data_IF_803403314953
#
_entry.id   IF_803403314953
#
_cell.length_a   1.000
_cell.length_b   1.000
_cell.length_c   1.000
_cell.angle_alpha   90.00
_cell.angle_beta   90.00
_cell.angle_gamma   90.00
#
_symmetry.space_group_name_H-M   'P 1'
#
loop_
_entity.id
_entity.type
_entity.pdbx_description
1 polymer ?
#
# COMPACT_ATOMS: atom_id res chain seq x y z
N UNK A 1 -1.35 10.71 -9.68
CA UNK A 1 -2.11 9.98 -8.65
C UNK A 1 -1.16 8.97 -7.71
N UNK A 2 -1.99 9.10 -6.42
CA UNK A 2 -0.45 8.80 -5.52
C UNK A 2 -1.68 6.63 -5.66
N UNK A 3 0.05 5.94 -5.31
CA UNK A 3 -0.64 4.87 -4.68
C UNK A 3 -1.03 4.28 -3.63
N UNK A 4 -1.82 3.70 -3.95
CA UNK A 4 -2.76 2.46 -2.58
C UNK A 4 -2.05 2.60 -1.73
N UNK A 5 -2.32 2.51 0.13
CA UNK A 5 -1.40 2.21 1.15
C UNK A 5 -2.13 0.37 0.78
N UNK A 6 -1.41 -0.15 1.43
CA UNK A 6 -1.43 -1.30 2.25
C UNK A 6 -2.51 -1.88 3.39
N UNK A 7 -3.27 -3.03 3.48
CA UNK A 7 -3.62 -3.00 4.86
C UNK A 7 -2.65 -3.11 5.58
N UNK A 8 -2.98 -3.05 7.21
CA UNK A 8 -2.13 -3.21 8.20
C UNK A 8 -2.12 -4.87 8.50
N UNK A 9 -0.92 -5.24 9.12
CA UNK A 9 -0.59 -6.55 9.51
C UNK A 9 -0.84 -6.26 11.04
N UNK A 10 -1.51 -7.66 12.06
CA UNK A 10 -1.69 -7.92 12.92
C UNK A 10 -1.20 -9.61 13.18
N UNK A 11 0.04 -9.46 13.79
CA UNK A 11 1.03 -10.73 14.50
C UNK A 11 0.73 -11.45 15.16
N UNK A 12 0.30 -12.37 15.91
CA UNK A 12 0.05 -12.89 17.15
C UNK A 12 0.76 -14.09 17.49
N UNK A 13 1.74 -14.45 17.78
CA UNK A 13 2.59 -15.65 18.25
C UNK A 13 2.04 -16.79 18.82
N UNK A 14 1.20 -15.90 19.88
CA UNK A 14 0.72 -16.98 20.78
C UNK A 14 -0.48 -16.59 21.35
N UNK A 15 -1.85 -17.55 20.56
CA UNK A 15 -3.07 -17.74 21.08
C UNK A 15 -3.71 -18.61 21.35
N UNK A 16 -4.51 -18.41 22.94
CA UNK A 16 -5.40 -19.40 23.48
C UNK A 16 -6.44 -19.69 22.61
N UNK A 17 -7.08 -20.73 22.44
CA UNK A 17 -8.08 -21.16 22.03
C UNK A 17 -8.94 -21.73 22.17
N UNK A 18 -10.33 -21.83 22.56
CA UNK A 18 -11.21 -22.44 22.88
C UNK A 18 -11.79 -23.66 22.06
N UNK A 19 -12.54 -24.96 22.13
CA UNK A 19 -13.24 -25.31 20.79
C UNK A 19 -14.58 -24.93 20.83
N UNK A 20 -14.34 -23.68 19.65
CA UNK A 20 -15.49 -23.68 19.26
C UNK A 20 -15.96 -22.94 17.53
N UNK A 21 -16.69 -22.11 17.06
CA UNK A 21 -16.57 -22.00 16.17
C UNK A 21 -16.32 -20.45 15.89
N UNK A 22 -15.19 -19.95 15.10
CA UNK A 22 -14.66 -18.47 15.46
C UNK A 22 -14.55 -18.30 13.56
N UNK A 23 -15.45 -16.78 13.70
CA UNK A 23 -15.89 -16.19 12.50
C UNK A 23 -13.98 -15.55 11.93
N UNK A 24 -14.25 -15.35 10.59
CA UNK A 24 -12.79 -15.44 10.09
C UNK A 24 -13.44 -14.54 8.69
N UNK A 25 -13.33 -13.19 8.64
CA UNK A 25 -13.13 -12.02 7.57
C UNK A 25 -12.12 -12.26 6.87
N UNK A 26 -11.67 -12.33 5.75
CA UNK A 26 -11.08 -11.70 4.76
C UNK A 26 -11.31 -9.94 4.38
N UNK A 27 -10.41 -9.33 4.35
CA UNK A 27 -10.83 -7.62 3.98
C UNK A 27 -10.73 -7.73 2.05
N UNK A 28 -11.37 -7.37 1.44
CA UNK A 28 -11.06 -6.88 -0.37
C UNK A 28 -9.78 -5.90 -0.15
N UNK A 29 -9.56 -5.73 -1.11
CA UNK A 29 -8.62 -4.65 -1.54
C UNK A 29 -9.84 -3.41 -1.98
N UNK A 30 -9.03 -2.33 -2.03
CA UNK A 30 -9.72 -0.57 -2.16
C UNK A 30 -10.00 -1.09 -3.83
N UNK A 31 -10.90 -0.27 -4.17
CA UNK A 31 -11.09 -0.18 -5.63
C UNK A 31 -10.86 1.14 -6.35
N UNK A 32 -10.17 1.15 -7.23
CA UNK A 32 -9.92 1.77 -7.92
C UNK A 32 -11.25 3.16 -8.42
N UNK A 33 -10.62 4.46 -8.65
CA UNK A 33 -12.14 5.23 -9.11
C UNK A 33 -11.77 5.36 -10.51
N UNK A 34 -13.13 5.63 -11.19
CA UNK A 34 -13.44 5.42 -12.42
C UNK A 34 -13.12 6.47 -13.15
N UNK A 35 -12.59 7.68 -12.44
CA UNK A 35 -12.69 8.94 -13.03
C UNK A 35 -10.79 9.27 -12.57
N UNK A 36 -10.34 10.59 -13.15
CA UNK A 36 -9.47 11.44 -12.62
C UNK A 36 -9.04 12.08 -11.43
N UNK A 37 -10.56 12.10 -11.02
CA UNK A 37 -11.22 13.42 -10.33
C UNK A 37 -11.52 13.19 -8.73
N UNK A 38 -11.83 11.83 -8.42
CA UNK A 38 -12.67 11.12 -7.30
C UNK A 38 -11.38 10.05 -6.66
N UNK A 39 -10.87 10.19 -5.63
CA UNK A 39 -10.20 9.47 -4.79
C UNK A 39 -11.01 7.19 -5.00
N UNK A 40 -10.17 6.62 -4.84
CA UNK A 40 -10.54 5.26 -4.99
C UNK A 40 -11.33 4.70 -3.48
N UNK A 41 -11.52 4.13 -3.45
CA UNK A 41 -12.17 3.33 -1.90
C UNK A 41 -11.09 2.32 -1.29
N UNK A 42 -10.95 2.73 0.12
CA UNK A 42 -10.17 1.85 1.25
C UNK A 42 -10.58 0.71 0.80
N UNK A 43 -9.71 0.07 1.34
CA UNK A 43 -9.47 -1.58 1.40
C UNK A 43 -10.63 -2.07 2.48
N UNK A 44 -11.13 -2.85 3.07
CA UNK A 44 -11.92 -3.79 3.98
C UNK A 44 -11.01 -4.57 4.89
N UNK A 45 -11.80 -4.32 6.34
CA UNK A 45 -10.65 -4.83 7.20
C UNK A 45 -10.96 -6.58 7.48
N UNK A 46 -9.91 -6.81 7.62
CA UNK A 46 -9.83 -8.80 8.00
C UNK A 46 -9.85 -8.23 9.49
N UNK A 47 -10.80 -9.85 9.82
CA UNK A 47 -10.77 -9.68 11.52
C UNK A 47 -10.89 -11.51 11.25
N UNK A 48 -10.29 -12.03 12.39
CA UNK A 48 -10.18 -13.10 13.24
C UNK A 48 -9.68 -13.03 14.62
N UNK A 49 -10.39 -13.74 15.19
CA UNK A 49 -9.91 -14.01 16.83
C UNK A 49 -10.43 -12.86 17.63
N UNK A 50 -11.09 -11.84 17.24
CA UNK A 50 -11.17 -10.68 18.24
C UNK A 50 -10.24 -9.55 17.32
N UNK A 51 -9.24 -9.74 16.75
CA UNK A 51 -8.17 -9.07 15.99
C UNK A 51 -8.38 -8.44 14.86
N UNK A 52 -8.20 -7.06 14.24
CA UNK A 52 -8.36 -6.45 13.31
C UNK A 52 -7.32 -5.95 12.27
N UNK A 53 -6.73 -6.58 11.53
CA UNK A 53 -6.27 -5.46 10.31
C UNK A 53 -6.44 -4.75 9.43
N UNK A 54 -6.86 -3.52 9.56
CA UNK A 54 -6.90 -2.40 8.65
C UNK A 54 -6.81 -2.57 7.44
N UNK A 55 -7.64 -2.02 6.89
CA UNK A 55 -8.07 -2.02 4.95
C UNK A 55 -6.77 -0.58 4.76
N UNK A 56 -6.34 -1.23 3.30
CA UNK A 56 -5.46 0.19 2.79
C UNK A 56 -5.94 1.50 2.92
N UNK A 57 -5.43 2.44 3.26
CA UNK A 57 -5.67 3.78 2.44
C UNK A 57 -5.72 4.38 1.18
N UNK A 58 -6.90 4.79 0.57
CA UNK A 58 -6.99 5.09 -1.15
C UNK A 58 -5.66 5.95 -1.27
N UNK A 59 -5.24 6.05 -2.50
CA UNK A 59 -4.12 7.27 -3.08
C UNK A 59 -4.61 8.55 -3.51
N UNK A 60 -4.26 9.45 -3.22
CA UNK A 60 -4.95 10.66 -3.50
C UNK A 60 -5.27 10.91 -5.32
N UNK A 61 -6.04 11.38 -5.23
CA UNK A 61 -6.60 12.09 -6.58
C UNK A 61 -6.08 13.28 -7.34
N UNK A 62 -6.28 13.72 -8.33
CA UNK A 62 -6.23 15.39 -9.02
C UNK A 62 -7.37 16.19 -8.18
N UNK A 63 -8.24 15.95 -7.90
CA UNK A 63 -9.22 16.19 -7.38
C UNK A 63 -9.24 16.46 -5.87
N UNK A 64 -9.45 15.09 -5.05
CA UNK A 64 -9.04 14.87 -3.73
C UNK A 64 -7.29 14.80 -3.55
N UNK A 65 -6.98 15.39 -3.32
CA UNK A 65 -5.10 15.67 -4.09
C UNK A 65 -4.38 14.70 -2.35
N UNK A 66 -4.97 14.44 -1.36
CA UNK A 66 -4.20 14.04 0.02
C UNK A 66 -4.74 12.31 -0.31
N UNK A 67 -3.30 11.48 0.26
CA UNK A 67 -4.11 9.93 0.25
C UNK A 67 -5.12 9.84 1.65
N UNK A 68 -5.75 8.93 1.53
CA UNK A 68 -6.21 8.27 2.87
C UNK A 68 -6.04 7.65 3.68
N UNK A 69 -6.53 7.35 4.84
CA UNK A 69 -5.66 6.95 6.19
C UNK A 69 -6.40 5.65 6.14
N UNK A 70 -5.40 4.35 6.71
CA UNK A 70 -5.69 3.15 6.34
C UNK A 70 -4.74 2.42 7.19
N UNK A 71 -4.73 1.18 7.12
CA UNK A 71 -3.81 0.22 7.95
C UNK A 71 -2.05 0.53 7.35
N UNK A 72 -2.37 1.34 6.41
CA UNK A 72 -1.30 2.03 5.86
C UNK A 72 -1.78 2.89 4.96
N UNK A 73 -1.40 4.41 5.04
CA UNK A 73 -2.07 5.44 4.54
C UNK A 73 -1.73 5.01 2.88
N UNK A 74 -2.43 5.99 2.06
CA UNK A 74 -2.22 5.66 0.32
C UNK A 74 -1.61 7.58 0.36
N UNK A 75 -0.73 7.21 -0.52
CA UNK A 75 0.21 8.34 -1.44
C UNK A 75 -0.40 9.63 -1.75
N UNK A 76 0.14 10.65 -1.83
CA UNK A 76 -0.66 11.78 -2.10
C UNK A 76 -0.63 12.01 -3.68
N UNK A 77 -1.45 12.78 -4.13
CA UNK A 77 -1.62 13.15 -5.37
C UNK A 77 -0.39 14.05 -6.47
N UNK A 78 -0.36 14.96 -5.43
CA UNK A 78 0.90 16.07 -6.17
C UNK A 78 1.36 16.35 -5.06
N UNK A 79 2.46 17.53 -5.71
CA UNK A 79 3.31 18.26 -4.37
C UNK A 79 2.34 19.01 -3.64
N UNK A 80 3.21 19.01 -2.42
CA UNK A 80 2.90 19.76 -1.29
C UNK A 80 1.10 18.78 -0.75
N UNK A 81 0.76 17.96 -1.10
CA UNK A 81 -0.35 17.01 -0.79
C UNK A 81 0.02 16.10 0.27
N UNK A 82 -0.81 15.80 1.73
CA UNK A 82 -0.37 15.00 2.00
C UNK A 82 -0.66 13.71 2.00
N UNK A 83 0.17 12.19 2.42
CA UNK A 83 0.19 11.10 2.03
C UNK A 83 -0.75 10.81 3.62
N UNK A 84 -1.86 9.64 3.39
CA UNK A 84 -2.35 9.41 4.06
C UNK A 84 -1.54 8.48 5.61
N UNK A 85 -2.13 8.60 6.76
CA UNK A 85 -1.21 7.75 7.55
C UNK A 85 -1.58 6.96 8.09
N UNK A 86 -1.12 5.92 8.89
CA UNK A 86 -1.15 4.54 9.29
C UNK A 86 -2.22 4.77 10.66
N UNK A 87 -3.40 3.83 10.45
CA UNK A 87 -4.24 3.75 11.77
C UNK A 87 -4.30 2.82 12.49
N UNK A 88 -3.68 1.34 11.91
CA UNK A 88 -3.57 0.20 12.56
C UNK A 88 -3.01 0.59 13.60
N UNK A 89 -3.64 0.18 14.69
CA UNK A 89 -3.17 0.39 16.22
C UNK A 89 -2.74 -1.44 16.91
N UNK A 90 -1.57 -0.75 17.56
CA UNK A 90 -1.04 -1.87 18.41
C UNK A 90 -2.14 -1.98 19.53
N UNK A 91 -2.54 -3.72 19.63
CA UNK A 91 -3.83 -3.52 20.99
C UNK A 91 -2.67 -3.84 22.11
N UNK A 92 -2.24 -2.27 22.99
CA UNK A 92 -1.12 -2.28 24.12
C UNK A 92 -1.75 -3.55 25.10
N UNK A 93 -3.49 -3.65 25.40
CA UNK A 93 -3.77 -4.21 26.37
C UNK A 93 -3.90 -5.92 26.56
N UNK A 94 -3.10 -6.21 25.12
CA UNK A 94 -3.06 -7.93 25.32
C UNK A 94 -1.48 -7.81 25.25
N UNK A 95 -0.84 -8.90 25.69
CA UNK A 95 0.96 -8.88 26.25
C UNK A 95 1.29 -8.64 24.95
N UNK A 96 2.75 -8.02 25.11
CA UNK A 96 3.48 -7.45 24.26
C UNK A 96 3.57 -8.24 22.92
N UNK A 97 2.59 -9.79 22.81
CA UNK A 97 2.87 -10.65 21.51
C UNK A 97 1.96 -9.77 20.45
N UNK A 98 0.85 -9.08 20.64
CA UNK A 98 0.20 -8.48 19.43
C UNK A 98 0.88 -7.19 19.31
N UNK A 99 0.88 -7.50 17.85
CA UNK A 99 1.55 -6.10 16.51
C UNK A 99 1.01 -5.87 15.80
N UNK A 100 1.29 -4.67 15.47
CA UNK A 100 0.45 -3.99 13.87
C UNK A 100 1.39 -3.03 13.47
N UNK A 101 1.40 -2.47 12.31
CA UNK A 101 1.97 -2.31 11.72
C UNK A 101 1.75 -1.25 10.24
N UNK A 102 2.05 -0.22 10.06
CA UNK A 102 1.65 0.60 8.97
C UNK A 102 2.24 2.07 8.59
N UNK A 103 2.27 2.51 7.77
CA UNK A 103 3.09 4.30 7.43
C UNK A 103 2.73 3.76 6.22
N UNK A 104 2.26 5.19 6.28
CA UNK A 104 2.03 6.28 5.10
C UNK A 104 2.83 7.33 4.78
N UNK A 105 3.19 7.18 3.26
CA UNK A 105 4.56 8.35 2.72
C UNK A 105 3.83 9.36 2.36
N UNK A 106 4.11 10.51 2.25
CA UNK A 106 3.74 11.91 1.89
C UNK A 106 4.77 11.92 0.30
N UNK A 107 3.96 12.74 -0.47
CA UNK A 107 4.48 13.58 -2.04
C UNK A 107 5.37 14.04 -1.44
N UNK A 108 7.01 13.63 -2.38
CA UNK A 108 7.22 15.36 -1.90
C UNK A 108 7.23 15.84 -3.40
N UNK A 109 7.29 17.73 -2.92
CA UNK A 109 7.50 18.51 -3.62
C UNK A 109 9.07 18.89 -4.73
N UNK A 110 9.23 18.05 -5.82
CA UNK A 110 9.94 17.99 -6.94
C UNK A 110 10.32 18.81 -7.75
N UNK A 111 10.23 20.50 -7.42
CA UNK A 111 9.56 21.48 -8.02
C UNK A 111 9.08 21.61 -9.22
N UNK A 112 7.79 21.51 -9.28
CA UNK A 112 7.10 22.01 -10.26
C UNK A 112 6.54 20.91 -11.14
N UNK A 113 6.97 19.76 -10.81
CA UNK A 113 6.00 18.35 -11.63
C UNK A 113 5.17 17.62 -10.60
N UNK A 114 4.10 17.38 -11.41
CA UNK A 114 3.27 16.71 -10.64
C UNK A 114 3.24 15.06 -10.66
N UNK A 115 3.96 14.61 -9.78
CA UNK A 115 3.93 12.83 -9.46
C UNK A 115 3.46 12.65 -8.37
N UNK A 116 3.00 11.25 -8.45
CA UNK A 116 2.30 10.83 -7.08
C UNK A 116 3.04 10.11 -6.46
N UNK A 117 2.76 10.23 -5.40
CA UNK A 117 3.32 9.56 -3.81
C UNK A 117 3.23 8.13 -3.81
N UNK A 118 4.36 7.39 -3.30
CA UNK A 118 3.72 5.71 -3.42
C UNK A 118 3.05 6.06 -1.94
N UNK A 119 2.32 4.80 -1.87
CA UNK A 119 1.34 4.15 -0.36
C UNK A 119 1.96 3.31 0.51
N UNK A 120 1.71 3.47 1.93
CA UNK A 120 2.82 3.08 2.62
C UNK A 120 2.73 1.50 3.19
N UNK A 121 3.77 1.14 3.07
CA UNK A 121 3.73 -0.50 3.25
C UNK A 121 3.61 -1.05 4.87
N UNK A 122 3.44 -2.05 5.20
CA UNK A 122 2.95 -2.57 6.89
C UNK A 122 4.80 -2.95 7.05
N UNK A 123 5.69 -2.90 6.15
CA UNK A 123 7.35 -3.09 6.38
C UNK A 123 7.83 -2.01 6.53
N UNK A 124 7.62 -0.58 6.69
CA UNK A 124 8.03 0.51 6.88
C UNK A 124 8.09 1.32 5.42
N UNK A 125 8.87 2.67 5.44
CA UNK A 125 8.75 3.77 3.94
C UNK A 125 9.85 2.71 3.73
N UNK A 126 10.02 2.91 2.32
CA UNK A 126 10.91 2.80 1.46
C UNK A 126 12.47 2.64 1.78
N UNK A 127 13.17 2.03 1.58
CA UNK A 127 14.90 2.03 1.93
C UNK A 127 15.28 3.31 0.96
N UNK A 128 14.69 3.54 -0.32
CA UNK A 128 15.31 4.59 -0.82
C UNK A 128 14.68 5.87 -0.38
N UNK A 129 15.00 6.88 0.20
CA UNK A 129 14.79 8.45 -0.48
C UNK A 129 15.08 8.94 -0.96
N UNK A 130 13.84 8.76 -1.95
CA UNK A 130 13.89 9.74 -3.56
C UNK A 130 14.51 10.98 -3.50
N UNK A 131 15.21 11.29 -2.33
CA UNK A 131 16.25 12.55 -2.63
C UNK A 131 17.61 12.36 -2.97
N UNK A 132 17.91 10.71 -3.23
CA UNK A 132 19.03 10.55 -4.10
C UNK A 132 19.13 10.13 -5.67
N UNK A 133 17.59 10.59 -6.00
CA UNK A 133 17.67 10.57 -7.74
C UNK A 133 17.33 12.09 -8.15
N UNK A 134 18.63 12.39 -7.69
CA UNK A 134 19.01 13.97 -8.23
C UNK A 134 17.85 14.80 -8.64
N UNK A 135 17.46 16.26 -8.43
CA UNK A 135 16.60 17.20 -8.82
C UNK A 135 16.05 17.75 -10.13
N UNK A 136 16.00 16.17 -11.02
CA UNK A 136 15.12 16.61 -12.23
C UNK A 136 14.54 15.09 -12.21
N UNK A 137 13.36 15.37 -11.08
CA UNK A 137 11.90 14.68 -10.98
C UNK A 137 11.15 14.23 -11.86
N UNK A 138 11.49 12.75 -12.43
CA UNK A 138 10.42 12.20 -13.71
C UNK A 138 9.87 11.44 -12.55
N UNK A 139 10.32 10.84 -11.48
CA UNK A 139 9.40 9.58 -11.15
C UNK A 139 8.45 9.67 -10.39
N UNK A 140 7.31 8.85 -10.43
CA UNK A 140 6.23 8.22 -9.11
C UNK A 140 7.05 8.00 -8.04
N UNK A 141 6.87 7.83 -7.08
CA UNK A 141 7.69 7.57 -5.77
C UNK A 141 7.07 5.50 -5.88
N UNK A 142 8.16 5.20 -5.16
CA UNK A 142 7.98 3.94 -5.23
C UNK A 142 6.89 3.74 -3.96
N UNK A 143 6.03 2.55 -3.89
CA UNK A 143 5.64 1.95 -2.78
C UNK A 143 6.25 1.36 -1.71
N UNK A 144 5.51 1.49 0.01
CA UNK A 144 6.17 1.33 0.86
C UNK A 144 6.54 -0.05 0.66
N UNK A 145 7.73 -0.77 1.96
CA UNK A 145 8.23 -2.22 1.51
C UNK A 145 7.17 -3.07 2.81
N UNK A 146 6.78 -4.15 2.00
CA UNK A 146 5.82 -4.95 3.20
C UNK A 146 6.52 -5.61 3.39
N UNK A 147 6.05 -6.46 4.58
CA UNK A 147 6.57 -7.21 5.59
C UNK A 147 6.81 -8.84 5.22
N UNK A 148 8.17 -8.92 5.25
CA UNK A 148 8.41 -10.34 4.83
C UNK A 148 8.66 -11.45 5.97
N UNK A 149 8.32 -12.43 5.86
CA UNK A 149 8.63 -13.75 6.85
C UNK A 149 9.82 -13.61 7.04
N UNK A 150 10.22 -14.47 8.09
CA UNK A 150 11.41 -14.42 8.36
C UNK A 150 12.41 -12.79 9.36
N UNK A 151 11.68 -11.69 8.94
CA UNK A 151 13.15 -10.47 9.12
C UNK A 151 12.13 -10.08 10.15
N UNK A 152 13.32 -9.79 11.19
CA UNK A 152 13.12 -8.96 12.06
C UNK A 152 12.16 -7.26 11.88
N UNK A 153 11.56 -7.07 13.01
CA UNK A 153 10.68 -6.06 12.93
C UNK A 153 10.71 -5.40 14.19
N UNK A 154 11.26 -3.62 14.41
CA UNK A 154 11.34 -3.20 15.18
C UNK A 154 9.95 -3.00 15.88
N UNK A 155 8.93 -3.00 16.95
CA UNK A 155 7.66 -2.76 17.29
C UNK A 155 7.59 -2.14 18.45
N UNK A 156 7.11 -0.82 18.73
CA UNK A 156 7.26 -0.24 19.77
C UNK A 156 8.56 -0.17 20.83
N UNK A 157 9.34 -0.43 20.29
CA UNK A 157 10.98 -0.76 20.71
C UNK A 157 11.25 -2.08 21.34
N UNK A 158 10.74 -2.85 20.74
CA UNK A 158 10.85 -4.46 20.54
C UNK A 158 11.05 -4.76 19.22
N UNK A 159 12.11 -5.61 19.29
CA UNK A 159 12.61 -6.68 17.99
C UNK A 159 12.10 -7.87 18.02
N UNK A 160 11.05 -8.32 16.65
CA UNK A 160 10.41 -9.48 16.40
C UNK A 160 10.49 -10.03 14.81
N UNK A 161 10.97 -11.26 15.13
CA UNK A 161 11.05 -12.08 14.10
C UNK A 161 9.43 -12.51 13.69
N UNK A 162 8.73 -11.80 12.67
CA UNK A 162 7.37 -12.67 11.85
C UNK A 162 8.07 -14.06 11.39
N UNK A 163 7.25 -14.83 12.20
CA UNK A 163 7.45 -16.50 11.61
C UNK A 163 6.47 -17.24 11.89
N UNK A 164 5.55 -17.02 10.63
CA UNK A 164 3.97 -17.81 10.51
C UNK A 164 4.08 -18.52 9.34
N UNK A 165 4.52 -18.89 8.12
CA UNK A 165 4.25 -19.42 6.85
C UNK A 165 5.66 -20.52 6.39
N UNK A 166 6.73 -20.05 6.59
CA UNK A 166 7.78 -20.52 6.36
C UNK A 166 8.14 -20.18 4.92
N UNK A 167 7.76 -19.09 3.93
CA UNK A 167 7.73 -19.60 2.67
C UNK A 167 8.85 -18.21 2.33
N UNK A 168 9.13 -17.41 3.42
CA UNK A 168 9.93 -15.98 2.71
C UNK A 168 9.21 -14.90 1.77
N UNK A 169 7.73 -15.06 1.97
CA UNK A 169 7.10 -14.22 0.80
C UNK A 169 6.32 -13.25 1.53
N UNK A 170 6.50 -11.67 0.93
CA UNK A 170 6.12 -10.67 1.61
C UNK A 170 4.23 -10.24 1.62
N UNK A 171 4.35 -9.47 2.06
CA UNK A 171 2.52 -9.32 2.19
C UNK A 171 2.63 -8.05 2.76
N UNK A 172 1.63 -6.98 2.66
CA UNK A 172 1.18 -5.56 2.78
C UNK A 172 2.14 -4.80 2.20
N UNK A 173 2.73 -4.92 0.92
CA UNK A 173 3.66 -3.38 0.29
C UNK A 173 2.67 -2.57 -0.43
N UNK A 174 2.80 -1.68 -0.42
CA UNK A 174 2.43 -0.43 -0.77
C UNK A 174 2.59 -0.06 -2.40
N UNK A 175 1.62 0.39 -3.20
CA UNK A 175 1.51 0.50 -4.36
C UNK A 175 2.41 1.78 -4.37
N UNK A 176 3.03 1.67 -5.57
CA UNK A 176 3.76 2.79 -6.50
C UNK A 176 2.86 4.25 -6.85
N UNK A 177 3.30 5.32 -6.91
CA UNK A 177 2.71 6.52 -7.60
C UNK A 177 2.79 6.83 -9.01
N UNK A 178 1.83 6.91 -9.58
CA UNK A 178 1.70 7.55 -11.17
C UNK A 178 2.29 8.27 -11.50
N UNK A 179 3.43 8.27 -12.63
CA UNK A 179 4.25 9.35 -13.05
C UNK A 179 4.11 9.72 -14.73
N UNK A 180 5.07 11.05 -14.91
CA UNK A 180 4.28 11.23 -16.35
C UNK A 180 5.62 10.50 -17.19
N UNK A 181 6.95 10.17 -16.43
CA UNK A 181 7.92 9.60 -17.08
C UNK A 181 8.75 8.19 -16.70
N UNK A 182 8.56 7.37 -15.83
CA UNK A 182 9.46 6.32 -15.51
C UNK A 182 8.22 6.06 -14.25
N UNK A 183 7.94 4.68 -14.45
CA UNK A 183 7.83 3.61 -13.38
C UNK A 183 8.95 3.14 -12.17
N UNK A 184 8.60 3.67 -11.28
CA UNK A 184 9.15 3.24 -9.67
C UNK A 184 8.54 1.86 -9.48
N UNK A 185 9.20 0.29 -9.59
CA UNK A 185 8.34 -0.94 -9.23
C UNK A 185 8.60 -1.11 -7.97
N UNK A 186 7.56 -1.52 -7.76
CA UNK A 186 7.77 -2.39 -6.13
C UNK A 186 8.95 -3.29 -6.06
N UNK A 187 9.57 -3.06 -4.95
CA UNK A 187 11.01 -3.94 -5.37
C UNK A 187 10.55 -5.56 -4.78
N UNK A 188 9.59 -5.75 -4.09
CA UNK A 188 8.17 -7.58 -4.17
C UNK A 188 8.09 -7.52 -4.77
N UNK A 189 7.12 -7.00 -6.01
CA UNK A 189 6.60 -7.41 -7.00
C UNK A 189 4.95 -7.73 -6.44
N UNK A 190 4.74 -6.94 -5.04
CA UNK A 190 3.30 -7.62 -4.74
C UNK A 190 2.14 -6.22 -4.61
N UNK A 191 3.15 -5.26 -4.24
CA UNK A 191 2.47 -3.92 -4.48
C UNK A 191 1.70 -3.89 -5.90
N UNK A 192 1.00 -2.52 -6.54
CA UNK A 192 0.75 -2.64 -7.83
C UNK A 192 2.38 -1.15 -8.28
N UNK A 193 1.84 -1.59 -9.35
CA UNK A 193 3.06 -0.49 -9.94
C UNK A 193 1.59 0.60 -10.59
N UNK A 194 2.44 1.73 -10.10
CA UNK A 194 1.84 3.52 -10.61
C UNK A 194 1.81 2.73 -12.50
N UNK A 195 1.22 4.11 -12.83
CA UNK A 195 1.14 4.22 -14.21
C UNK A 195 2.09 5.20 -14.67
N UNK A 196 2.62 4.92 -16.22
CA UNK A 196 3.82 5.55 -16.64
C UNK A 196 3.32 6.28 -17.87
N UNK A 197 3.69 7.46 -18.95
CA UNK A 197 3.03 7.95 -19.70
C UNK A 197 4.43 7.88 -21.34
N UNK A 198 5.52 8.00 -20.29
CA UNK A 198 7.09 7.98 -21.54
C UNK A 198 7.50 6.38 -21.60
N UNK A 199 7.58 5.91 -20.64
CA UNK A 199 7.78 4.30 -20.96
C UNK A 199 6.78 3.18 -21.76
N UNK A 200 6.55 3.88 -22.70
CA UNK A 200 5.25 3.29 -23.34
C UNK A 200 3.81 3.21 -22.71
N UNK A 201 2.96 4.03 -22.41
CA UNK A 201 2.12 4.16 -21.69
C UNK A 201 1.72 3.16 -20.94
N UNK A 202 2.30 2.71 -19.44
CA UNK A 202 2.07 1.42 -18.74
C UNK A 202 1.41 1.91 -18.05
N UNK A 203 -0.03 0.75 -17.89
CA UNK A 203 -1.42 1.46 -17.03
C UNK A 203 -0.69 1.03 -15.42
N UNK A 204 -1.20 1.45 -14.87
CA UNK A 204 -1.25 1.27 -13.11
C UNK A 204 -1.59 -0.30 -12.83
N UNK A 205 -0.90 -1.22 -12.33
CA UNK A 205 -1.21 -2.57 -11.54
C UNK A 205 -2.33 -2.78 -10.88
N UNK A 206 -2.79 -3.76 -10.30
CA UNK A 206 -2.69 -4.62 -9.10
C UNK A 206 -2.35 -4.37 -8.40
N UNK A 207 -2.82 -4.23 -7.02
CA UNK A 207 -2.31 -5.07 -5.36
C UNK A 207 -2.16 -6.57 -5.43
N UNK A 208 -1.15 -7.43 -5.53
CA UNK A 208 -1.52 -9.15 -5.40
C UNK A 208 -2.42 -9.34 -4.40
N UNK A 209 -3.10 -10.24 -4.94
CA UNK A 209 -4.43 -10.58 -3.95
C UNK A 209 -4.00 -11.54 -2.95
N UNK A 210 -4.34 -11.60 -2.24
CA UNK A 210 -4.21 -12.67 -0.89
C UNK A 210 -2.92 -12.64 0.24
N UNK A 211 -2.66 -10.58 -0.50
CA UNK A 211 -1.05 -10.44 0.09
C UNK A 211 -1.34 -8.87 1.26
N UNK A 212 -2.72 -8.15 1.08
CA UNK A 212 -3.39 -7.06 1.54
C UNK A 212 -2.49 -6.01 1.00
N UNK A 213 -1.68 -6.28 -0.43
CA UNK A 213 -1.06 -4.73 -1.04
C UNK A 213 -1.20 -4.15 -2.19
N UNK A 214 -1.00 -2.49 -1.57
CA UNK A 214 -1.82 -1.29 -2.08
C UNK A 214 -1.66 -1.46 -3.98
N UNK A 215 -2.58 -1.17 -4.52
CA UNK A 215 -3.01 -0.85 -6.14
C UNK A 215 -1.95 0.33 -6.57
N UNK A 216 -1.58 0.37 -7.79
CA UNK A 216 -0.72 1.59 -8.14
C UNK A 216 -1.50 2.65 -8.26
N UNK A 217 -1.06 3.83 -8.60
CA UNK A 217 -1.34 5.60 -8.73
C UNK A 217 -1.40 5.72 -10.15
N UNK A 218 -2.73 6.20 -10.81
CA UNK A 218 -2.83 6.42 -12.12
C UNK A 218 -2.10 8.01 -12.26
N UNK A 219 -2.08 7.86 -13.89
CA UNK A 219 -0.99 9.20 -14.54
C UNK A 219 -2.53 10.58 -14.51
N UNK A 220 -1.71 11.53 -14.19
CA UNK A 220 -3.18 12.50 -14.85
C UNK A 220 -2.86 13.31 -16.07
N UNK A 221 -1.85 12.68 -16.82
CA UNK A 221 -2.45 12.95 -18.31
C UNK A 221 -3.25 12.68 -19.11
N UNK A 222 -4.32 12.58 -20.54
CA UNK A 222 -4.70 12.17 -21.36
C UNK A 222 -3.49 12.09 -22.45
N UNK A 223 -3.42 11.17 -23.16
CA UNK A 223 -2.33 11.00 -24.04
C UNK A 223 -3.60 11.25 -25.14
N UNK A 224 -3.44 12.30 -25.57
CA UNK A 224 -4.06 13.01 -27.46
C UNK A 224 -3.07 12.27 -28.45
N UNK A 225 -1.65 11.66 -28.33
CA UNK A 225 -1.11 11.22 -29.43
C UNK A 225 -1.29 9.32 -29.46
N UNK A 226 -1.89 8.87 -30.87
CA UNK A 226 -1.55 7.77 -31.16
C UNK A 226 -2.73 6.90 -30.83
N UNK A 227 -3.67 6.76 -31.04
CA UNK A 227 -4.28 5.55 -31.20
C UNK A 227 -4.52 4.38 -29.81
N UNK A 228 -4.37 5.07 -28.93
CA UNK A 228 -4.52 4.24 -28.00
C UNK A 228 -6.02 4.67 -27.29
N UNK A 229 -6.61 4.25 -26.52
CA UNK A 229 -7.80 3.95 -26.10
C UNK A 229 -7.96 5.15 -24.82
N UNK A 230 -8.86 6.21 -24.84
CA UNK A 230 -8.85 7.11 -23.95
C UNK A 230 -9.53 7.06 -22.96
N UNK A 231 -8.79 7.20 -21.49
CA UNK A 231 -9.48 6.78 -20.56
C UNK A 231 -9.03 5.86 -19.33
N UNK A 232 -7.73 4.97 -20.15
CA UNK A 232 -7.28 3.76 -18.89
C UNK A 232 -5.83 4.65 -18.41
N UNK A 233 -5.20 5.57 -18.56
CA UNK A 233 -4.18 5.88 -18.25
C UNK A 233 -4.00 7.15 -16.87
N UNK A 234 -5.26 7.86 -17.10
CA UNK A 234 -5.36 8.39 -15.91
C UNK A 234 -6.04 7.99 -14.59
N UNK A 235 -6.53 6.36 -14.51
CA UNK A 235 -6.84 5.71 -13.08
C UNK A 235 -5.72 4.72 -12.85
N UNK A 236 -6.27 4.70 -11.22
CA UNK A 236 -5.41 3.72 -10.43
C UNK A 236 -5.94 2.69 -10.83
N UNK A 237 -5.43 1.72 -9.79
CA UNK A 237 -5.75 0.29 -9.63
C UNK A 237 -6.09 -0.50 -8.41
N UNK A 238 -6.57 -1.57 -8.32
CA UNK A 238 -6.98 -1.62 -7.20
C UNK A 238 -6.17 -2.49 -6.48
N UNK A 239 -6.88 -2.35 -4.54
CA UNK A 239 -5.67 -3.21 -4.12
C UNK A 239 -5.86 -4.44 -3.70
N UNK A 240 -5.12 -5.15 -3.72
CA UNK A 240 -5.10 -6.57 -3.05
C UNK A 240 -5.69 -7.42 -2.16
N UNK A 241 -6.86 -8.34 -2.06
CA UNK A 241 -7.31 -8.59 -0.81
C UNK A 241 -6.46 -9.16 0.20
N UNK A 242 -6.74 -9.34 1.37
CA UNK A 242 -6.16 -9.38 2.65
C UNK A 242 -5.57 -11.16 2.18
N UNK A 243 -5.13 -11.32 3.75
CA UNK A 243 -4.99 -12.97 4.20
C UNK A 243 -5.40 -12.82 5.65
N UNK A 244 -5.35 -14.36 5.94
CA UNK A 244 -5.44 -14.68 7.50
C UNK A 244 -4.36 -15.85 7.29
N UNK A 245 -3.33 -16.12 8.12
CA UNK A 245 -2.87 -17.30 8.25
C UNK A 245 -2.60 -17.72 9.70
N UNK A 246 -3.16 -18.70 9.88
CA UNK A 246 -3.39 -19.59 10.71
C UNK A 246 -2.40 -20.81 11.23
N UNK A 247 -1.22 -20.58 12.18
CA UNK A 247 -0.40 -22.07 12.58
C UNK A 247 -1.00 -22.59 13.88
N UNK A 248 -0.53 -23.97 13.79
CA UNK A 248 -1.18 -24.39 15.21
C UNK A 248 -0.07 -26.03 15.36
N UNK A 249 0.57 -25.84 16.67
CA UNK A 249 0.64 -27.46 16.71
C UNK A 249 -0.21 -28.37 16.61
N UNK A 250 -0.09 -29.72 16.21
CA UNK A 250 -0.59 -30.67 16.29
C UNK A 250 -0.38 -31.31 17.96
#
# INVERSE_FOLDING_TARGET
GGGGGAGGVVYRPSLSITAQSYAIVIGQGGTASDTTQSVGGNGTNSTAFGLTAIGGGAGGSRGDRNGEDGGSGGGAAQPNDLGGHSIQTTDTSISADSRAYGLGTNARDNGGSAYGGGGGGAGGVPPWDVTDWGATGDHGAQGGIGVKEGNTYTINGVSTVLSFNGTGKYYAAGGGGGSNHRMIRDPHHIGGEGSSHSDGAILATNGKDGTGSGGGGGTGKESTTTGLVYGKFGRGADGGSGVVIIRYSL
#
